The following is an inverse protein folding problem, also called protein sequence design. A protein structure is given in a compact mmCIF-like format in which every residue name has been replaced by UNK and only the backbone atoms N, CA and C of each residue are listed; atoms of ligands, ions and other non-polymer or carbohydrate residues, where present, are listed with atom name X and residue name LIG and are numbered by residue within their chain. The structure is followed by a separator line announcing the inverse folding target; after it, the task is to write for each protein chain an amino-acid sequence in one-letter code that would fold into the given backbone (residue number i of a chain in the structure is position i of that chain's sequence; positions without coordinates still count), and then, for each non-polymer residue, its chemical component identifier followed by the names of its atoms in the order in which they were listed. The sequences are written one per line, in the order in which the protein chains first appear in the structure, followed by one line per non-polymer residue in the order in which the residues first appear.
data_IF_276247325647
#
_entry.id   IF_276247325647
#
_cell.length_a   1.000
_cell.length_b   1.000
_cell.length_c   1.000
_cell.angle_alpha   90.00
_cell.angle_beta   90.00
_cell.angle_gamma   90.00
#
_symmetry.space_group_name_H-M   'P 1'
#
loop_
_entity.id
_entity.type
_entity.pdbx_description
1 polymer ?
#
# COMPACT_ATOMS: atom_id res chain seq x y z
N UNK A 1 -14.62 15.78 18.05
CA UNK A 1 -13.97 16.37 16.62
C UNK A 1 -13.15 15.02 16.13
N UNK A 2 -13.26 14.80 14.81
CA UNK A 2 -12.32 13.72 14.04
C UNK A 2 -11.03 14.13 13.96
N UNK A 3 -10.49 13.32 13.62
CA UNK A 3 -9.20 13.70 13.47
C UNK A 3 -8.35 12.98 12.06
N UNK A 4 -7.80 14.12 11.78
CA UNK A 4 -7.36 13.92 10.08
C UNK A 4 -6.43 12.94 9.65
N UNK A 5 -6.89 12.06 8.47
CA UNK A 5 -6.21 11.36 8.00
C UNK A 5 -4.34 11.57 8.01
N UNK A 6 -4.65 12.79 7.54
CA UNK A 6 -3.07 12.89 7.43
C UNK A 6 -2.39 13.19 9.04
N UNK A 7 -2.73 13.55 10.36
CA UNK A 7 -1.75 13.65 11.26
C UNK A 7 -1.76 11.90 11.87
N UNK A 8 -2.74 10.90 11.14
CA UNK A 8 -2.62 9.82 11.90
C UNK A 8 -1.06 9.06 10.70
N UNK A 9 -0.93 9.42 9.49
CA UNK A 9 -0.46 8.75 9.05
C UNK A 9 0.85 9.50 9.30
N UNK A 10 1.19 11.21 9.81
CA UNK A 10 2.79 11.13 10.48
C UNK A 10 2.56 10.53 11.52
N UNK A 11 2.05 9.52 12.06
CA UNK A 11 2.57 8.72 13.41
C UNK A 11 2.51 7.29 13.00
N UNK A 12 1.58 7.18 12.06
CA UNK A 12 2.09 5.66 11.61
C UNK A 12 3.55 5.49 11.01
N UNK A 13 4.33 6.66 10.37
CA UNK A 13 5.53 6.91 9.71
C UNK A 13 6.60 6.98 10.76
N UNK A 14 5.83 7.75 12.10
CA UNK A 14 7.09 7.31 12.88
C UNK A 14 6.97 6.43 13.74
N UNK A 15 6.69 5.67 13.91
CA UNK A 15 6.05 4.44 14.70
C UNK A 15 7.36 3.38 13.34
N UNK A 16 6.97 3.36 12.33
CA UNK A 16 7.68 2.54 11.41
C UNK A 16 8.91 2.88 11.34
N UNK A 17 9.60 4.19 11.04
CA UNK A 17 10.54 4.70 11.48
C UNK A 17 11.52 4.14 12.73
N UNK A 18 10.75 4.58 13.69
CA UNK A 18 11.54 3.81 15.46
C UNK A 18 11.17 2.65 15.20
N UNK A 19 9.98 1.75 15.75
CA UNK A 19 9.85 0.41 15.79
C UNK A 19 10.54 -0.64 14.34
N UNK A 20 10.42 -0.12 13.49
CA UNK A 20 10.48 -1.53 12.34
C UNK A 20 12.10 -1.12 12.01
N UNK A 21 12.69 0.70 11.80
CA UNK A 21 14.09 0.50 11.74
C UNK A 21 13.85 0.51 9.83
N UNK A 22 12.74 0.77 9.26
CA UNK A 22 12.87 0.99 8.11
C UNK A 22 13.74 2.06 7.03
N UNK A 23 14.26 1.88 5.79
CA UNK A 23 14.84 2.82 5.35
C UNK A 23 14.57 3.74 5.07
N UNK A 24 15.07 4.83 5.30
CA UNK A 24 14.54 6.35 4.90
C UNK A 24 13.59 6.54 3.60
N UNK A 25 14.30 5.56 2.51
CA UNK A 25 13.98 5.38 1.32
C UNK A 25 12.32 4.73 1.46
N UNK A 26 12.64 3.23 2.02
CA UNK A 26 10.85 3.18 2.19
C UNK A 26 9.92 3.71 2.51
N UNK A 27 10.41 4.41 3.83
CA UNK A 27 9.67 5.66 4.52
C UNK A 27 9.12 6.97 3.56
N UNK A 28 10.02 7.34 2.84
CA UNK A 28 9.52 8.14 2.00
C UNK A 28 8.64 7.37 1.11
N UNK A 29 8.98 6.44 0.34
CA UNK A 29 8.04 5.81 -0.72
C UNK A 29 6.38 5.73 0.40
N UNK A 30 6.52 5.00 1.33
CA UNK A 30 5.30 4.65 1.94
C UNK A 30 4.04 5.99 2.46
N UNK A 31 5.20 6.84 2.38
CA UNK A 31 4.54 7.73 3.01
C UNK A 31 3.68 8.89 1.68
N UNK A 32 4.57 8.99 0.40
CA UNK A 32 3.93 9.36 0.00
C UNK A 32 2.60 8.05 -1.32
N UNK A 33 2.89 7.35 -1.03
CA UNK A 33 1.78 6.31 -1.82
C UNK A 33 0.21 6.90 -0.98
N UNK A 34 0.78 6.80 0.95
CA UNK A 34 -0.33 7.21 1.79
C UNK A 34 -1.24 8.32 1.56
N UNK A 35 -0.13 9.35 1.49
CA UNK A 35 -0.87 10.90 0.78
C UNK A 35 -1.50 10.84 -0.50
N UNK A 36 -0.98 9.81 -1.18
CA UNK A 36 -1.96 9.80 -2.61
C UNK A 36 -3.33 9.22 -2.34
N UNK A 37 -3.38 8.05 -1.68
CA UNK A 37 -4.25 7.45 -1.16
C UNK A 37 -5.35 8.83 -0.87
N UNK A 38 -5.15 9.62 0.76
CA UNK A 38 -5.73 10.89 1.24
C UNK A 38 -6.12 11.45 0.25
N UNK A 39 -5.57 12.09 -0.58
CA UNK A 39 -5.86 13.06 -1.56
C UNK A 39 -6.96 12.31 -2.81
N UNK A 40 -6.48 11.24 -3.11
CA UNK A 40 -7.62 10.71 -3.62
C UNK A 40 -8.78 10.53 -2.84
N UNK A 41 -9.26 10.04 -2.04
CA UNK A 41 -10.51 9.71 -1.15
C UNK A 41 -11.12 11.14 -0.79
N UNK A 42 -10.52 12.29 -0.64
CA UNK A 42 -10.80 13.39 -0.56
C UNK A 42 -11.70 13.97 -1.52
N UNK A 43 -10.57 13.81 -2.59
CA UNK A 43 -11.26 13.91 -4.27
C UNK A 43 -12.85 13.33 -4.39
N UNK A 44 -12.56 11.88 -3.84
CA UNK A 44 -13.45 10.65 -4.10
C UNK A 44 -14.82 10.78 -3.49
N UNK A 45 -14.45 11.38 -2.31
CA UNK A 45 -16.02 11.75 -1.15
C UNK A 45 -16.32 13.06 -1.11
N UNK A 46 -15.52 13.91 -1.43
CA UNK A 46 -15.62 15.47 -2.12
C UNK A 46 -15.38 16.48 -0.04
N UNK A 47 -15.06 15.96 0.56
CA UNK A 47 -14.68 16.25 1.75
C UNK A 47 -13.06 15.77 2.20
N UNK A 48 -12.42 16.29 3.33
CA UNK A 48 -11.59 16.03 3.95
C UNK A 48 -11.46 14.51 4.26
N UNK A 49 -10.58 13.90 3.95
CA UNK A 49 -10.76 12.69 4.73
C UNK A 49 -10.74 12.56 6.25
N UNK A 50 -10.97 12.05 7.16
CA UNK A 50 -10.88 12.01 8.55
C UNK A 50 -10.72 10.31 9.31
N UNK A 51 -10.36 10.06 10.47
CA UNK A 51 -10.71 9.23 10.79
C UNK A 51 -12.10 7.99 10.35
N UNK A 52 -12.88 8.61 10.59
CA UNK A 52 -14.49 8.44 10.42
C UNK A 52 -14.59 7.98 8.68
N UNK A 53 -13.91 8.71 7.85
CA UNK A 53 -13.75 7.96 6.56
C UNK A 53 -13.07 6.82 6.57
N UNK A 54 -12.27 6.74 7.45
CA UNK A 54 -11.29 5.31 6.79
C UNK A 54 -11.64 4.31 7.93
N UNK A 55 -12.35 4.46 9.02
CA UNK A 55 -13.05 3.39 9.69
C UNK A 55 -14.71 3.10 8.91
N UNK A 56 -14.90 3.94 7.42
CA UNK A 56 -16.14 3.17 6.54
C UNK A 56 -15.33 3.11 5.39
N UNK A 57 -13.90 2.81 5.14
CA UNK A 57 -13.61 2.62 4.03
C UNK A 57 -14.10 0.70 3.25
N UNK A 58 -14.27 1.22 1.96
CA UNK A 58 -14.78 -0.12 1.43
C UNK A 58 -13.16 -0.47 0.37
N UNK A 59 -13.73 -1.85 0.53
CA UNK A 59 -12.62 -2.18 -0.41
C UNK A 59 -12.83 -1.70 -2.11
N UNK A 60 -13.78 -1.49 -2.59
CA UNK A 60 -14.01 -0.73 -4.14
C UNK A 60 -13.49 0.81 -3.74
N UNK A 61 -13.32 1.47 -2.74
CA UNK A 61 -12.79 2.55 -2.85
C UNK A 61 -11.51 2.21 -2.78
N UNK A 62 -10.28 1.17 -2.28
CA UNK A 62 -9.15 1.16 -2.18
C UNK A 62 -8.94 0.38 -3.51
N UNK A 63 -9.42 -0.26 -4.11
CA UNK A 63 -9.47 -0.88 -5.72
C UNK A 63 -9.57 0.09 -6.96
N UNK A 64 -10.40 1.12 -6.44
CA UNK A 64 -10.41 2.55 -7.23
C UNK A 64 -9.38 3.59 -7.45
N UNK A 65 -8.81 3.09 -6.01
CA UNK A 65 -7.54 4.03 -5.89
C UNK A 65 -6.38 3.48 -6.48
N UNK A 66 -6.32 2.42 -6.38
CA UNK A 66 -5.24 1.24 -7.04
C UNK A 66 -5.41 1.33 -8.58
N UNK A 67 -6.61 1.46 -9.58
CA UNK A 67 -6.79 1.68 -10.53
C UNK A 67 -6.38 2.78 -10.86
N UNK A 68 -6.55 4.25 -10.56
CA UNK A 68 -6.36 5.44 -10.84
C UNK A 68 -4.87 5.56 -10.65
N UNK A 69 -4.20 4.93 -10.20
CA UNK A 69 -2.59 4.48 -10.35
C UNK A 69 -1.85 4.21 -10.91
N UNK A 70 -2.78 2.98 -11.23
CA UNK A 70 -2.04 1.95 -12.99
C UNK A 70 -1.81 3.36 -13.84
N UNK A 71 -3.40 3.78 -14.24
CA UNK A 71 -3.91 4.74 -15.11
C UNK A 71 -2.85 5.84 -14.92
N UNK A 72 -2.23 6.67 -14.10
CA UNK A 72 -1.05 7.47 -13.93
C UNK A 72 0.22 6.90 -14.21
N UNK A 73 0.20 5.51 -14.64
CA UNK A 73 1.29 5.39 -15.25
C UNK A 73 2.25 4.20 -14.05
N UNK A 74 1.93 4.04 -13.14
CA UNK A 74 2.53 3.17 -12.00
C UNK A 74 2.20 2.02 -12.22
N UNK A 75 3.42 1.39 -12.28
CA UNK A 75 4.02 0.13 -12.58
C UNK A 75 3.10 -0.98 -11.75
N UNK A 76 3.41 -2.34 -12.18
CA UNK A 76 2.21 -3.12 -10.96
C UNK A 76 3.29 -3.54 -9.78
N UNK A 77 4.38 -3.31 -9.85
CA UNK A 77 5.47 -3.51 -8.67
C UNK A 77 5.04 -1.97 -7.43
N UNK A 78 4.80 -1.43 -8.47
CA UNK A 78 4.90 -0.16 -7.68
C UNK A 78 3.02 0.11 -7.08
N UNK A 79 2.10 -0.68 -7.84
CA UNK A 79 0.76 -0.71 -7.45
C UNK A 79 0.75 -1.73 -6.16
N UNK A 80 1.72 -2.58 -6.35
CA UNK A 80 1.60 -3.30 -4.94
C UNK A 80 2.23 -3.17 -3.31
N UNK A 81 3.43 -1.72 -3.68
CA UNK A 81 3.79 -1.45 -2.47
C UNK A 81 3.28 -0.40 -2.26
N UNK A 82 2.07 0.31 -3.04
CA UNK A 82 1.08 1.27 -2.52
C UNK A 82 0.10 0.78 -1.32
N UNK A 83 -0.49 -0.44 -2.03
CA UNK A 83 -1.35 -1.46 -1.18
C UNK A 83 -0.27 -1.79 -0.20
N UNK A 84 0.56 -2.38 -0.09
CA UNK A 84 1.70 -2.74 1.03
C UNK A 84 1.56 -1.37 1.84
N UNK A 85 1.70 -0.22 1.61
CA UNK A 85 1.77 1.02 2.51
C UNK A 85 0.44 0.97 2.76
N UNK A 86 -0.69 0.72 2.39
CA UNK A 86 -2.11 1.46 2.73
C UNK A 86 -2.29 -0.03 3.85
N UNK A 87 -1.97 -1.14 3.74
CA UNK A 87 -2.07 -2.43 4.52
C UNK A 87 -1.35 -2.33 5.94
N UNK A 88 -0.15 -1.36 5.70
CA UNK A 88 0.21 -1.34 7.14
C UNK A 88 -0.04 -0.41 7.62
N UNK A 89 -0.60 0.79 7.36
CA UNK A 89 -1.13 2.15 8.06
C UNK A 89 -2.56 1.54 8.92
N UNK A 90 -3.14 0.77 7.97
CA UNK A 90 -4.75 0.04 8.70
C UNK A 90 -4.43 -0.93 9.79
N UNK A 91 -3.23 -1.57 9.62
CA UNK A 91 -2.52 -2.49 10.52
C UNK A 91 -1.73 -1.50 11.66
N UNK A 92 -1.96 -0.60 11.75
CA UNK A 92 -1.06 0.82 12.70
C UNK A 92 -2.58 1.00 13.33
N UNK A 93 -3.18 1.12 12.52
CA UNK A 93 -4.76 2.20 12.94
C UNK A 93 -5.34 0.47 13.84
N UNK A 94 -5.49 -0.37 13.49
CA UNK A 94 -6.29 -1.45 14.23
C UNK A 94 -5.37 -1.78 15.77
N UNK A 95 -3.94 -1.93 15.41
CA UNK A 95 -3.41 -1.71 16.69
C UNK A 95 -3.33 -1.08 17.81
N UNK A 96 -3.64 0.16 17.08
CA UNK A 96 -4.15 1.40 18.26
C UNK A 96 -5.44 1.68 18.53
N UNK A 97 -6.24 0.55 17.68
CA UNK A 97 -7.76 0.43 18.22
C UNK A 97 -8.70 1.62 17.47
N UNK A 98 -7.79 2.20 16.57
CA UNK A 98 -8.72 3.12 15.81
C UNK A 98 -9.65 2.97 14.41
N UNK A 99 -9.66 2.03 13.64
CA UNK A 99 -10.01 1.48 13.00
C UNK A 99 -9.88 -0.12 12.55
N UNK A 100 -10.54 -0.74 11.82
CA UNK A 100 -11.01 -1.91 11.24
C UNK A 100 -9.92 -2.04 9.87
N UNK A 101 -9.08 -2.96 9.87
CA UNK A 101 -8.66 -3.06 8.29
C UNK A 101 -9.52 -4.17 7.28
N UNK A 102 -10.03 -4.36 7.76
CA UNK A 102 -10.42 -5.86 7.00
C UNK A 102 -10.50 -5.17 5.28
N UNK A 103 -11.46 -3.82 4.95
CA UNK A 103 -11.19 -3.30 3.75
C UNK A 103 -9.95 -3.44 3.07
N UNK A 104 -8.88 -2.79 3.93
CA UNK A 104 -7.68 -3.18 3.31
C UNK A 104 -7.00 -4.34 2.94
N UNK A 105 -7.45 -5.37 3.68
CA UNK A 105 -7.20 -6.95 3.44
C UNK A 105 -7.83 -7.68 2.81
N UNK A 106 -8.96 -7.35 2.65
CA UNK A 106 -9.77 -7.90 1.42
C UNK A 106 -9.62 -7.64 -0.02
N UNK A 107 -8.73 -6.48 -0.32
CA UNK A 107 -8.62 -6.02 -1.24
C UNK A 107 -7.10 -7.16 -2.03
N UNK A 108 -7.03 -7.40 -3.32
CA UNK A 108 -5.84 -8.32 -3.89
C UNK A 108 -4.63 -7.57 -4.58
N UNK A 109 -3.59 -8.13 -4.19
CA UNK A 109 -2.40 -7.50 -4.96
C UNK A 109 -2.64 -7.76 -6.32
N UNK A 110 -2.36 -6.86 -6.94
CA UNK A 110 -2.17 -7.36 -8.45
C UNK A 110 -1.45 -8.52 -8.91
N UNK A 111 -1.67 -9.43 -9.52
CA UNK A 111 -0.65 -10.31 -10.39
C UNK A 111 0.72 -9.54 -11.13
N UNK A 112 2.01 -9.72 -10.52
CA UNK A 112 3.02 -9.32 -11.23
C UNK A 112 3.06 -10.07 -12.58
N UNK A 113 3.16 -9.58 -13.76
CA UNK A 113 3.13 -9.99 -14.87
C UNK A 113 4.35 -10.80 -14.94
N UNK A 114 4.30 -12.49 -14.73
CA UNK A 114 4.60 -13.01 -15.13
C UNK A 114 5.71 -12.48 -16.47
N UNK A 115 6.84 -12.67 -16.07
CA UNK A 115 7.63 -12.64 -17.05
C UNK A 115 7.74 -14.05 -17.74
N UNK A 116 7.00 -13.40 -19.24
CA UNK A 116 6.95 -14.98 -19.40
C UNK A 116 8.16 -15.25 -20.31
N UNK A 117 8.27 -17.12 -19.88
CA UNK A 117 9.20 -17.87 -20.94
C UNK A 117 9.09 -16.86 -22.14
N UNK A 118 10.28 -16.14 -22.46
CA UNK A 118 10.90 -16.00 -23.34
C UNK A 118 11.93 -17.51 -23.18
N UNK A 119 12.02 -17.92 -24.23
CA UNK A 119 13.26 -18.86 -24.19
C UNK A 119 14.26 -18.08 -23.21
N UNK A 120 14.02 -18.85 -21.86
CA UNK A 120 15.17 -18.10 -21.15
C UNK A 120 16.25 -19.28 -20.90
N UNK A 121 17.54 -18.85 -20.45
CA UNK A 121 18.51 -19.78 -20.10
C UNK A 121 18.42 -20.39 -19.35
N UNK A 122 18.71 -21.56 -18.78
CA UNK A 122 18.16 -22.09 -17.25
C UNK A 122 18.99 -21.26 -16.23
N UNK A 123 19.93 -20.62 -16.55
CA UNK A 123 20.62 -19.42 -15.62
C UNK A 123 19.24 -17.97 -15.19
N UNK A 124 18.82 -18.11 -16.45
CA UNK A 124 18.08 -16.63 -16.38
C UNK A 124 16.64 -17.09 -16.00
N UNK A 125 16.35 -18.39 -16.29
CA UNK A 125 15.01 -18.81 -15.33
C UNK A 125 15.52 -19.01 -13.49
N UNK A 126 16.31 -19.75 -13.44
CA UNK A 126 16.65 -19.47 -11.79
C UNK A 126 16.71 -18.63 -11.61
N UNK A 127 17.47 -17.45 -12.12
CA UNK A 127 17.54 -15.97 -11.52
C UNK A 127 15.71 -15.45 -11.54
N UNK A 128 15.20 -15.57 -12.20
CA UNK A 128 14.01 -15.21 -12.87
C UNK A 128 13.18 -15.70 -11.08
N UNK A 129 13.24 -17.07 -10.80
CA UNK A 129 12.75 -17.64 -9.55
C UNK A 129 13.15 -17.16 -8.70
N UNK A 130 14.48 -16.81 -8.09
CA UNK A 130 15.00 -16.57 -6.92
C UNK A 130 14.59 -15.00 -6.67
N UNK A 131 14.76 -14.29 -7.80
CA UNK A 131 13.77 -12.95 -7.69
C UNK A 131 12.65 -12.73 -7.28
N UNK A 132 11.33 -13.87 -7.93
CA UNK A 132 10.21 -13.83 -7.42
C UNK A 132 10.12 -14.48 -6.09
N UNK A 133 11.08 -14.96 -5.50
CA UNK A 133 11.00 -15.72 -4.46
C UNK A 133 11.41 -14.10 -3.36
N UNK A 134 12.50 -13.60 -3.44
CA UNK A 134 12.88 -12.38 -2.64
C UNK A 134 11.89 -11.19 -2.73
N UNK A 135 11.06 -11.30 -4.02
CA UNK A 135 10.73 -10.24 -4.28
C UNK A 135 8.71 -10.10 -3.28
N UNK A 136 8.69 -11.71 -2.90
CA UNK A 136 7.08 -12.07 -2.45
C UNK A 136 7.44 -11.85 -0.86
N UNK A 137 9.10 -12.39 -0.34
CA UNK A 137 8.46 -11.92 1.33
C UNK A 137 8.26 -10.17 1.45
N UNK A 138 8.83 -9.67 1.46
CA UNK A 138 8.40 -8.44 1.63
C UNK A 138 7.11 -7.97 1.49
N UNK A 139 6.62 -8.43 0.48
CA UNK A 139 5.04 -8.41 0.02
C UNK A 139 3.79 -8.44 1.21
N UNK A 140 4.66 -9.57 1.53
CA UNK A 140 3.09 -10.03 2.45
C UNK A 140 3.42 -9.84 4.01
N UNK A 141 4.84 -9.65 4.19
CA UNK A 141 5.28 -8.62 5.61
C UNK A 141 4.55 -7.56 6.33
#
# INVERSE_FOLDING_TARGET
MARAARELMEAWLSSLAHERRMSPHTLRAYGDDAARFVSFLDGYRGSRTTLATLQKLKPAELRAFLTERRNEGLGARGVQRALAAIRSFFRYLERENLADGAAARAVRSPKLPRTLPRPLSETDAARAIADAGEDNEPWIA
#
